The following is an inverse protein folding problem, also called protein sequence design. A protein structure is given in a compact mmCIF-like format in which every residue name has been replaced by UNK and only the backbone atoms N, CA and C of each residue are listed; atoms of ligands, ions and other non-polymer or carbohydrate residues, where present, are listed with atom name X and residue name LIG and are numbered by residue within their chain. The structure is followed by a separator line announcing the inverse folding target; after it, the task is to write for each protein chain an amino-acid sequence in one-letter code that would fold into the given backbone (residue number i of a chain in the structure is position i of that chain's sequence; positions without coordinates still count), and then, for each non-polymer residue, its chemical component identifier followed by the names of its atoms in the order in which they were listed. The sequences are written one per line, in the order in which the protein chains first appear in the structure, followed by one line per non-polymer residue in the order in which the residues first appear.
data_IF_396886481993
#
_entry.id   IF_396886481993
#
_cell.length_a   1.000
_cell.length_b   1.000
_cell.length_c   1.000
_cell.angle_alpha   90.00
_cell.angle_beta   90.00
_cell.angle_gamma   90.00
#
_symmetry.space_group_name_H-M   'P 1'
#
loop_
_entity.id
_entity.type
_entity.pdbx_description
1 polymer ?
#
# COMPACT_ATOMS: atom_id res chain seq x y z
N UNK A 1 -11.22 -8.99 -6.79
CA UNK A 1 -10.20 -9.16 -5.62
C UNK A 1 -10.56 -8.13 -4.74
N UNK A 2 -9.70 -8.23 -3.49
CA UNK A 2 -10.33 -7.92 -2.47
C UNK A 2 -9.05 -6.80 -1.18
N UNK A 3 -8.90 -6.11 -1.63
CA UNK A 3 -8.22 -5.27 -0.11
C UNK A 3 -9.00 -4.11 1.07
N UNK A 4 -7.95 -3.92 1.64
CA UNK A 4 -8.78 -3.84 2.64
C UNK A 4 -9.56 -2.06 2.99
N UNK A 5 -8.62 -1.31 2.38
CA UNK A 5 -9.46 0.21 2.10
C UNK A 5 -8.55 0.52 0.62
N UNK A 6 -9.61 1.42 0.03
CA UNK A 6 -9.15 2.35 -0.99
C UNK A 6 -9.68 3.66 -0.40
N UNK A 7 -8.33 4.85 -0.64
CA UNK A 7 -8.81 5.94 0.14
C UNK A 7 -8.98 6.70 -1.43
N UNK A 8 -9.64 7.72 -1.54
CA UNK A 8 -9.98 8.42 -2.33
C UNK A 8 -9.84 8.13 -3.85
N UNK A 9 -10.21 7.07 -4.54
CA UNK A 9 -9.55 6.23 -5.22
C UNK A 9 -8.21 6.25 -6.07
N UNK A 10 -7.53 6.75 -5.03
CA UNK A 10 -6.17 7.28 -5.48
C UNK A 10 -5.08 6.12 -4.63
N UNK A 11 -5.34 5.62 -3.46
CA UNK A 11 -4.41 5.08 -2.73
C UNK A 11 -4.97 3.84 -1.81
N UNK A 12 -4.11 2.10 -2.49
CA UNK A 12 -5.01 1.17 -1.75
C UNK A 12 -4.19 1.04 -0.25
N UNK A 13 -4.68 0.44 0.86
CA UNK A 13 -4.15 0.51 2.10
C UNK A 13 -4.38 -1.28 2.26
N UNK A 14 -3.56 -1.78 2.24
CA UNK A 14 -3.41 -3.18 3.12
C UNK A 14 -2.87 -3.04 4.43
N UNK A 15 -3.80 -3.99 5.25
CA UNK A 15 -3.35 -3.93 6.84
C UNK A 15 -2.69 -5.63 7.08
N UNK A 16 -1.92 -5.34 8.35
CA UNK A 16 -1.41 -6.53 8.62
C UNK A 16 -1.11 -7.01 9.88
N UNK A 17 -0.88 -7.63 10.60
CA UNK A 17 -0.74 -8.47 12.30
C UNK A 17 0.54 -9.44 12.02
N UNK A 18 1.47 -8.91 11.75
CA UNK A 18 2.81 -10.18 11.30
C UNK A 18 3.92 -9.48 12.06
N UNK A 19 4.43 -10.69 12.31
CA UNK A 19 5.86 -10.69 12.94
C UNK A 19 6.40 -9.42 12.27
N UNK A 20 7.06 -10.02 10.79
CA UNK A 20 7.55 -8.86 9.60
C UNK A 20 6.67 -8.93 8.47
N UNK A 21 7.29 -8.38 7.33
CA UNK A 21 6.26 -8.39 6.04
C UNK A 21 7.47 -9.28 5.53
N UNK A 22 6.68 -10.51 4.58
CA UNK A 22 7.32 -11.24 3.48
C UNK A 22 6.69 -10.61 1.78
N UNK A 23 7.67 -11.21 1.59
CA UNK A 23 7.88 -10.46 -0.10
C UNK A 23 6.30 -10.92 -0.46
N UNK A 24 5.46 -11.81 -0.02
CA UNK A 24 4.33 -12.26 -0.83
C UNK A 24 3.08 -10.84 -0.27
N UNK A 25 3.35 -10.03 0.84
CA UNK A 25 2.19 -9.20 0.95
C UNK A 25 2.67 -7.88 0.13
N UNK A 26 3.57 -7.61 -0.29
CA UNK A 26 4.49 -7.12 -1.14
C UNK A 26 3.58 -7.05 -2.74
N UNK A 27 4.03 -8.28 -2.83
CA UNK A 27 3.67 -8.92 -4.51
C UNK A 27 1.70 -8.92 -4.42
N UNK A 28 1.38 -8.93 -3.41
CA UNK A 28 -0.18 -8.56 -3.35
C UNK A 28 -0.59 -7.02 -3.50
N UNK A 29 -0.10 -6.46 -3.04
CA UNK A 29 -0.33 -4.92 -2.88
C UNK A 29 -0.10 -4.20 -4.78
N UNK A 30 1.37 -4.74 -5.10
CA UNK A 30 1.79 -4.21 -6.11
C UNK A 30 0.62 -5.07 -7.08
N UNK A 31 0.32 -6.06 -7.36
CA UNK A 31 -0.93 -6.98 -7.94
C UNK A 31 -1.72 -5.93 -8.45
N UNK A 32 -2.59 -4.86 -7.02
CA UNK A 32 -3.85 -4.57 -6.96
C UNK A 32 -3.76 -3.22 -7.52
N UNK A 33 -2.28 -3.07 -7.40
CA UNK A 33 -1.88 -1.26 -7.80
C UNK A 33 -1.42 -1.34 -9.20
N UNK A 34 -1.34 -2.59 -10.04
CA UNK A 34 -1.18 -2.51 -11.36
C UNK A 34 -2.25 -3.15 -11.65
N UNK A 35 -2.96 -3.66 -11.59
CA UNK A 35 -4.17 -4.13 -12.21
C UNK A 35 -5.25 -2.98 -11.92
N UNK A 36 -5.18 -2.23 -11.00
CA UNK A 36 -6.55 -0.63 -10.76
C UNK A 36 -5.74 0.00 -11.30
N UNK A 37 -4.62 -0.14 -11.72
CA UNK A 37 -3.77 1.32 -12.55
C UNK A 37 -3.67 2.62 -11.00
N UNK A 38 -3.66 2.22 -9.91
CA UNK A 38 -3.50 3.18 -8.79
C UNK A 38 -2.29 3.92 -8.65
N UNK A 39 -2.22 4.76 -8.34
CA UNK A 39 -0.86 5.73 -8.07
C UNK A 39 -0.02 5.50 -7.50
N UNK A 40 -0.77 4.91 -5.50
CA UNK A 40 0.51 4.57 -4.73
C UNK A 40 -0.43 3.47 -3.62
N UNK A 41 0.15 2.64 -3.01
CA UNK A 41 -0.09 1.71 -2.37
C UNK A 41 0.49 1.86 -0.63
N UNK A 42 0.29 1.47 0.29
CA UNK A 42 0.81 1.45 1.37
C UNK A 42 0.34 0.07 2.19
N UNK A 43 1.55 -0.46 2.54
CA UNK A 43 1.09 -1.70 4.03
C UNK A 43 1.53 -1.11 5.12
N UNK A 44 0.41 -1.70 5.98
CA UNK A 44 0.77 -1.33 7.55
C UNK A 44 0.86 -2.43 8.29
N UNK A 45 1.55 -2.78 8.96
CA UNK A 45 1.99 -3.88 10.23
C UNK A 45 1.32 -2.71 11.57
N UNK A 46 -0.15 -3.59 12.07
CA UNK A 46 -0.35 -3.10 13.41
C UNK A 46 0.12 -3.69 14.25
N UNK A 47 0.99 -5.01 14.09
CA UNK A 47 2.23 -5.64 15.34
C UNK A 47 3.53 -5.35 15.35
N UNK A 48 3.43 -3.65 15.66
CA UNK A 48 4.29 -3.00 15.89
C UNK A 48 4.52 -2.04 17.60
N UNK A 49 5.15 -0.85 17.85
CA UNK A 49 5.35 0.33 18.08
C UNK A 49 4.46 1.42 18.48
N UNK A 50 5.44 2.04 16.81
CA UNK A 50 5.70 2.69 16.34
C UNK A 50 5.08 2.45 14.76
N UNK A 51 3.96 2.77 14.01
CA UNK A 51 3.44 2.58 12.73
C UNK A 51 3.92 3.04 11.69
N UNK A 52 4.70 4.20 11.87
CA UNK A 52 5.47 5.86 11.24
C UNK A 52 6.71 5.42 11.14
N UNK A 53 7.44 4.75 11.79
CA UNK A 53 8.80 4.61 11.90
C UNK A 53 9.42 3.39 11.58
N UNK A 54 7.95 1.85 12.31
CA UNK A 54 8.48 0.49 11.85
C UNK A 54 7.78 -0.42 10.97
N UNK A 55 6.05 0.07 11.37
CA UNK A 55 5.05 -0.80 10.95
C UNK A 55 4.75 -0.09 9.31
N UNK A 56 5.11 0.81 8.75
CA UNK A 56 4.74 0.95 7.20
C UNK A 56 5.93 0.38 5.91
N UNK A 57 5.43 0.39 5.16
CA UNK A 57 5.67 0.33 3.57
C UNK A 57 5.03 1.14 2.76
N UNK A 58 5.53 2.14 1.68
CA UNK A 58 4.98 3.07 0.77
C UNK A 58 5.46 2.40 -0.53
N UNK A 59 4.59 2.48 -1.40
CA UNK A 59 5.13 2.19 -3.16
C UNK A 59 3.95 3.11 -3.57
N UNK A 60 4.72 3.20 -4.91
CA UNK A 60 4.13 4.72 -5.86
C UNK A 60 4.56 3.93 -7.21
N UNK A 61 3.49 4.06 -8.22
CA UNK A 61 3.56 3.40 -9.56
C UNK A 61 3.74 4.98 -10.34
N UNK A 62 4.22 4.09 -11.56
CA UNK A 62 4.32 5.03 -12.95
C UNK A 62 3.15 6.12 -13.26
N UNK A 63 1.96 5.67 -12.54
CA UNK A 63 0.05 6.66 -12.54
C UNK A 63 0.37 8.09 -11.10
N UNK A 64 1.62 7.52 -10.31
CA UNK A 64 1.62 8.62 -9.73
C UNK A 64 1.96 10.15 -10.28
N UNK A 65 2.88 10.12 -11.12
CA UNK A 65 3.71 11.14 -12.05
C UNK A 65 2.01 11.92 -13.11
N UNK A 66 1.42 11.44 -13.28
CA UNK A 66 0.18 12.31 -13.61
C UNK A 66 -0.77 12.70 -12.53
N UNK A 67 -0.35 12.76 -11.59
CA UNK A 67 -1.52 13.11 -10.53
C UNK A 67 -1.22 14.75 -10.99
N UNK A 68 -1.82 15.72 -10.54
CA UNK A 68 -2.22 16.99 -10.31
C UNK A 68 -1.23 17.34 -9.52
N UNK A 69 -0.25 18.70 -9.95
CA UNK A 69 0.39 19.31 -8.82
C UNK A 69 -0.45 20.24 -8.20
N UNK A 70 -0.92 20.30 -7.24
CA UNK A 70 -0.84 21.39 -6.24
C UNK A 70 -0.10 22.40 -6.45
#
# INVERSE_FOLDING_TARGET
MRFDLLVNDLIIVELKTVEFFSAIHEAQLLTYLKLLKKPKGLLINFNCTNIFQEGQRTFVTEYYRKLPKE
#
